data_IF_089185457763
#
_entry.id   IF_089185457763
#
_cell.length_a   1.000
_cell.length_b   1.000
_cell.length_c   1.000
_cell.angle_alpha   90.00
_cell.angle_beta   90.00
_cell.angle_gamma   90.00
#
_symmetry.space_group_name_H-M   'P 1'
#
loop_
_entity.id
_entity.type
_entity.pdbx_description
1 polymer ?
#
# COMPACT_ATOMS: atom_id res chain seq x y z
N UNK A 1 1.48 20.07 -27.63
CA UNK A 1 1.18 19.20 -26.17
C UNK A 1 2.67 18.78 -25.62
N UNK A 2 3.25 18.53 -26.51
CA UNK A 2 4.87 18.42 -26.48
C UNK A 2 5.58 20.20 -25.94
N UNK A 3 5.48 20.72 -26.76
CA UNK A 3 5.94 22.00 -26.66
C UNK A 3 5.22 22.60 -24.66
N UNK A 4 4.08 22.37 -24.22
CA UNK A 4 3.60 22.90 -22.97
C UNK A 4 4.48 21.96 -22.08
N UNK A 5 4.80 20.70 -22.27
CA UNK A 5 5.28 19.86 -20.86
C UNK A 5 6.15 20.29 -20.86
N UNK A 6 7.50 20.32 -22.07
CA UNK A 6 9.16 20.70 -21.43
C UNK A 6 8.45 22.37 -21.22
N UNK A 7 7.53 23.43 -21.16
CA UNK A 7 7.72 24.35 -20.16
C UNK A 7 7.35 24.48 -18.36
N UNK A 8 7.06 23.45 -18.76
CA UNK A 8 5.97 23.17 -17.32
C UNK A 8 7.15 22.72 -16.57
N UNK A 9 7.87 21.65 -17.11
CA UNK A 9 9.15 21.21 -16.45
C UNK A 9 10.41 21.61 -16.59
N UNK A 10 10.61 23.26 -17.08
CA UNK A 10 11.32 24.17 -16.78
C UNK A 10 10.80 24.96 -15.66
N UNK A 11 9.91 25.23 -15.94
CA UNK A 11 9.35 26.27 -14.59
C UNK A 11 9.30 25.72 -13.30
N UNK A 12 8.84 24.41 -13.24
CA UNK A 12 8.98 23.44 -11.91
C UNK A 12 10.49 23.81 -11.49
N UNK A 13 11.33 22.92 -12.44
CA UNK A 13 12.73 23.43 -12.50
C UNK A 13 13.37 24.26 -11.82
N UNK A 14 13.24 25.65 -12.24
CA UNK A 14 13.85 26.88 -11.91
C UNK A 14 13.14 27.27 -10.60
N UNK A 15 11.86 26.48 -9.79
CA UNK A 15 11.32 26.88 -8.68
C UNK A 15 12.05 26.00 -7.84
N UNK A 16 12.41 24.84 -8.02
CA UNK A 16 13.06 24.14 -7.43
C UNK A 16 14.77 24.24 -6.87
N UNK A 17 15.35 24.44 -7.94
CA UNK A 17 16.92 25.13 -7.92
C UNK A 17 16.51 26.38 -6.75
N UNK A 18 15.56 27.71 -6.95
CA UNK A 18 15.40 28.05 -6.43
C UNK A 18 15.09 27.74 -4.52
N UNK A 19 14.37 27.10 -4.47
CA UNK A 19 14.19 26.48 -3.55
C UNK A 19 15.22 25.68 -2.64
N UNK A 20 16.23 24.79 -3.66
CA UNK A 20 17.08 24.26 -2.60
C UNK A 20 18.45 25.56 -2.04
N UNK A 21 18.29 26.26 -3.19
CA UNK A 21 19.46 27.71 -2.85
C UNK A 21 18.38 28.67 -1.22
N UNK A 22 17.69 28.74 -1.75
CA UNK A 22 16.72 30.07 -0.30
C UNK A 22 17.01 29.12 1.06
N UNK A 23 16.36 27.65 0.95
CA UNK A 23 16.94 26.85 1.80
C UNK A 23 17.80 26.59 2.55
N UNK A 24 19.36 26.30 1.78
CA UNK A 24 20.00 26.06 1.68
C UNK A 24 20.52 24.40 1.90
N UNK A 25 19.72 24.05 1.09
CA UNK A 25 19.93 21.98 1.15
C UNK A 25 21.33 21.84 0.70
N UNK A 26 21.62 20.59 1.48
CA UNK A 26 22.64 20.30 2.00
C UNK A 26 23.32 19.10 1.12
N UNK A 27 21.83 18.14 1.16
CA UNK A 27 22.08 17.20 0.77
C UNK A 27 20.17 16.79 0.38
N UNK A 28 20.27 15.74 -1.23
CA UNK A 28 19.38 15.30 -1.62
C UNK A 28 18.96 14.06 -1.96
N UNK A 29 18.03 13.49 -1.59
CA UNK A 29 17.80 11.71 -1.10
C UNK A 29 16.88 11.28 -2.49
N UNK A 30 17.51 10.54 -3.32
CA UNK A 30 16.76 10.00 -4.21
C UNK A 30 15.91 8.61 -3.75
N UNK A 31 14.43 8.72 -4.04
CA UNK A 31 13.91 7.63 -3.07
C UNK A 31 13.17 6.55 -4.54
N UNK A 32 13.30 5.35 -3.80
CA UNK A 32 12.70 4.47 -4.77
C UNK A 32 12.28 3.27 -4.17
N UNK A 33 11.34 2.32 -4.64
CA UNK A 33 11.42 1.12 -4.07
C UNK A 33 11.67 0.19 -4.70
N UNK A 34 11.77 -1.39 -4.21
CA UNK A 34 11.76 -2.31 -4.78
C UNK A 34 10.67 -3.45 -4.46
N UNK A 35 10.69 -4.08 -5.29
CA UNK A 35 9.46 -4.93 -5.94
C UNK A 35 8.84 -6.02 -4.26
N UNK A 36 8.99 -5.90 -2.94
CA UNK A 36 8.72 -6.20 -2.27
C UNK A 36 8.27 -5.21 -1.01
N UNK A 37 8.46 -3.55 -1.75
CA UNK A 37 8.01 -2.80 -1.40
C UNK A 37 8.65 -2.15 0.15
N UNK A 38 10.10 -2.32 -0.04
CA UNK A 38 11.23 -1.83 1.05
C UNK A 38 11.52 -0.24 0.46
N UNK A 39 11.60 0.68 0.90
CA UNK A 39 12.16 1.77 0.54
C UNK A 39 13.55 1.56 0.71
N UNK A 40 14.14 2.28 -0.69
CA UNK A 40 15.81 2.53 -1.06
C UNK A 40 15.93 3.98 -1.38
N UNK A 41 17.42 4.51 -0.80
CA UNK A 41 17.86 5.50 -0.74
C UNK A 41 19.17 5.81 -1.75
N UNK A 42 19.47 6.53 -2.09
CA UNK A 42 21.10 7.37 -2.34
C UNK A 42 20.93 8.64 -2.27
N UNK A 43 21.81 9.20 -1.93
CA UNK A 43 22.07 10.47 -1.60
C UNK A 43 22.97 11.59 -2.75
N UNK A 44 22.63 12.87 -2.93
CA UNK A 44 23.46 13.71 -3.84
C UNK A 44 23.56 14.58 -3.63
N UNK A 45 24.78 15.51 -3.93
CA UNK A 45 24.73 16.59 -3.60
C UNK A 45 24.04 17.63 -4.24
N UNK A 46 24.03 18.94 -3.88
CA UNK A 46 22.54 19.33 -4.39
C UNK A 46 23.94 20.16 -6.41
N UNK A 47 24.68 20.04 -5.88
CA UNK A 47 25.55 20.24 -7.03
C UNK A 47 25.24 19.22 -8.77
N UNK A 48 24.95 17.90 -8.02
CA UNK A 48 24.70 16.88 -8.98
C UNK A 48 23.31 17.04 -10.14
N UNK A 49 22.55 18.06 -9.16
CA UNK A 49 20.98 17.77 -9.76
C UNK A 49 20.77 18.06 -10.65
N UNK A 50 21.46 18.92 -11.31
CA UNK A 50 21.15 19.46 -12.78
C UNK A 50 21.43 18.19 -13.69
N UNK A 51 23.01 17.60 -13.58
CA UNK A 51 23.44 16.34 -14.02
C UNK A 51 22.56 14.93 -13.79
N UNK A 52 22.01 15.23 -12.86
CA UNK A 52 20.87 14.00 -12.62
C UNK A 52 19.62 14.14 -13.18
N UNK A 53 18.93 15.34 -13.47
CA UNK A 53 17.63 15.92 -13.91
C UNK A 53 18.02 14.68 -15.98
N UNK A 54 19.26 16.02 -16.07
CA UNK A 54 19.41 15.43 -17.61
C UNK A 54 19.60 14.13 -17.62
N UNK A 55 20.66 12.97 -17.18
CA UNK A 55 21.53 11.48 -17.76
C UNK A 55 20.93 11.26 -16.37
N UNK A 56 20.16 11.09 -15.24
CA UNK A 56 19.86 10.19 -14.56
C UNK A 56 20.85 9.58 -13.73
N UNK A 57 20.78 9.07 -12.56
CA UNK A 57 22.10 8.46 -11.78
C UNK A 57 21.95 6.95 -11.94
N UNK A 58 22.98 6.44 -12.70
CA UNK A 58 23.58 5.37 -12.22
C UNK A 58 23.75 4.62 -11.36
N UNK A 59 23.35 3.06 -11.42
CA UNK A 59 23.62 2.76 -10.43
C UNK A 59 23.69 1.00 -10.87
N UNK A 60 24.59 -0.08 -9.58
CA UNK A 60 24.17 -1.34 -10.12
C UNK A 60 22.72 -1.75 -9.16
N UNK A 61 21.76 -2.31 -9.87
CA UNK A 61 20.68 -3.04 -9.77
C UNK A 61 20.72 -4.62 -8.97
N UNK A 62 21.69 -4.94 -9.55
CA UNK A 62 21.81 -6.22 -8.60
C UNK A 62 21.68 -6.15 -7.61
N UNK A 63 22.10 -5.46 -6.54
CA UNK A 63 22.00 -5.67 -5.32
C UNK A 63 20.20 -5.42 -4.28
N UNK A 64 19.78 -5.25 -5.89
CA UNK A 64 18.19 -4.60 -5.20
C UNK A 64 17.17 -5.53 -5.74
N UNK A 65 16.54 -6.31 -4.74
CA UNK A 65 15.19 -7.41 -4.75
C UNK A 65 14.61 -7.22 -5.88
N UNK A 66 14.61 -7.86 -6.78
CA UNK A 66 13.71 -8.02 -8.08
C UNK A 66 13.85 -6.82 -9.21
N UNK A 67 15.48 -6.14 -8.99
CA UNK A 67 15.48 -5.42 -10.36
C UNK A 67 16.43 -6.25 -11.27
N UNK A 68 17.29 -6.48 -11.04
CA UNK A 68 18.44 -7.21 -11.95
C UNK A 68 19.15 -8.54 -12.08
N UNK A 69 19.38 -8.77 -12.91
CA UNK A 69 20.15 -10.29 -13.03
C UNK A 69 22.08 -10.26 -13.04
N UNK A 70 22.38 -10.27 -12.64
CA UNK A 70 24.06 -9.91 -12.32
C UNK A 70 24.70 -9.41 -13.77
N UNK A 71 24.25 -10.06 -14.90
CA UNK A 71 24.75 -9.93 -16.31
C UNK A 71 24.32 -8.60 -17.10
N UNK A 72 23.08 -7.99 -16.76
CA UNK A 72 22.95 -6.91 -16.59
C UNK A 72 22.44 -6.29 -15.50
N UNK A 73 23.13 -4.96 -14.73
CA UNK A 73 22.92 -5.09 -13.49
C UNK A 73 22.61 -3.33 -13.24
N UNK A 74 22.99 -2.57 -14.64
CA UNK A 74 23.23 -0.72 -14.61
C UNK A 74 21.93 -0.51 -14.66
N UNK A 75 21.26 0.63 -14.08
CA UNK A 75 19.91 1.23 -14.24
C UNK A 75 20.04 2.64 -13.91
N UNK A 76 19.05 3.41 -14.62
CA UNK A 76 19.48 4.65 -13.94
C UNK A 76 18.52 5.14 -13.17
N UNK A 77 18.22 6.20 -12.19
CA UNK A 77 17.36 6.21 -11.20
C UNK A 77 17.32 8.10 -11.40
N UNK A 78 15.83 7.99 -12.41
CA UNK A 78 15.50 9.55 -12.71
C UNK A 78 14.61 9.86 -11.80
N UNK A 79 14.80 11.22 -11.27
CA UNK A 79 14.05 12.27 -9.88
C UNK A 79 12.94 12.56 -10.60
N UNK A 80 11.36 12.17 -10.20
CA UNK A 80 10.44 13.13 -10.66
C UNK A 80 10.32 14.26 -9.60
N UNK A 81 10.43 15.32 -10.82
CA UNK A 81 10.72 16.50 -10.20
C UNK A 81 9.46 17.11 -9.20
N UNK A 82 8.16 16.58 -9.32
CA UNK A 82 6.75 16.91 -9.20
C UNK A 82 6.83 16.32 -7.38
N UNK A 83 8.18 15.65 -7.16
CA UNK A 83 7.69 14.81 -5.70
C UNK A 83 8.86 15.80 -4.69
N UNK A 84 9.55 16.68 -5.31
CA UNK A 84 10.59 17.22 -4.30
C UNK A 84 9.63 18.03 -2.70
N UNK A 85 10.39 17.79 -1.76
CA UNK A 85 9.65 17.57 -0.89
C UNK A 85 11.08 17.74 -0.06
N UNK A 86 10.92 19.03 1.19
CA UNK A 86 11.87 19.30 2.65
C UNK A 86 12.06 18.09 3.84
N UNK A 87 12.96 17.60 3.80
CA UNK A 87 12.61 15.88 5.02
C UNK A 87 12.95 17.25 6.62
N UNK A 88 11.30 17.62 7.07
CA UNK A 88 11.06 18.05 8.25
C UNK A 88 11.99 17.10 9.41
N UNK A 89 12.38 16.15 9.57
CA UNK A 89 13.20 15.85 10.80
C UNK A 89 14.15 16.07 10.80
N UNK A 90 14.90 16.89 9.95
CA UNK A 90 16.23 17.86 9.53
C UNK A 90 16.68 18.79 9.98
N UNK A 91 18.00 18.86 10.73
CA UNK A 91 17.69 20.22 11.22
C UNK A 91 17.75 21.22 10.22
N UNK A 92 17.42 22.23 10.58
CA UNK A 92 17.85 23.42 9.13
C UNK A 92 18.99 23.96 9.00
N UNK A 93 20.36 23.76 10.16
CA UNK A 93 21.70 23.82 9.35
C UNK A 93 21.88 23.05 8.51
N UNK A 94 21.56 21.33 8.44
CA UNK A 94 21.74 20.64 7.24
C UNK A 94 20.42 19.86 6.50
N UNK A 95 19.66 21.15 6.30
CA UNK A 95 18.80 20.80 5.64
C UNK A 95 18.52 20.13 4.65
N UNK A 96 17.57 18.67 4.40
CA UNK A 96 18.18 17.79 2.73
C UNK A 96 16.55 17.55 2.59
N UNK A 97 16.81 17.52 1.10
CA UNK A 97 15.50 17.39 0.02
C UNK A 97 15.24 16.02 -0.52
N UNK A 98 14.21 15.53 -0.97
CA UNK A 98 13.83 14.29 -1.05
C UNK A 98 13.04 13.91 -2.32
N UNK A 99 13.01 13.40 -3.31
CA UNK A 99 12.59 12.61 -4.54
C UNK A 99 12.19 11.36 -5.26
N UNK A 100 11.08 11.52 -5.62
CA UNK A 100 10.88 9.82 -5.56
C UNK A 100 11.41 9.63 -7.23
N UNK A 101 11.69 8.45 -7.90
CA UNK A 101 12.61 8.07 -8.80
C UNK A 101 12.09 7.06 -9.27
N UNK A 102 11.73 7.34 -11.11
CA UNK A 102 11.90 6.01 -12.26
C UNK A 102 13.25 5.82 -12.18
N UNK A 103 12.38 4.43 -12.10
CA UNK A 103 13.81 3.74 -13.15
C UNK A 103 13.86 2.78 -14.07
N UNK A 104 14.69 3.55 -15.11
CA UNK A 104 15.23 2.88 -16.52
C UNK A 104 16.26 2.34 -16.79
N UNK A 105 15.96 1.91 -17.59
CA UNK A 105 17.38 1.27 -18.34
C UNK A 105 18.27 2.14 -19.05
N UNK A 106 19.35 2.03 -19.21
CA UNK A 106 20.69 2.66 -19.58
C UNK A 106 20.17 3.41 -21.08
N UNK A 107 19.29 2.60 -21.94
CA UNK A 107 18.31 3.66 -23.35
C UNK A 107 17.50 4.52 -23.06
N UNK A 108 16.71 5.13 -21.57
CA UNK A 108 16.07 5.22 -21.20
C UNK A 108 14.93 4.60 -21.45
N UNK A 109 14.28 3.96 -21.39
CA UNK A 109 13.09 3.12 -21.20
C UNK A 109 12.53 2.48 -19.97
N UNK A 110 11.36 2.40 -19.63
CA UNK A 110 11.24 2.06 -18.30
C UNK A 110 11.88 0.67 -17.83
N UNK A 111 12.10 0.52 -16.75
CA UNK A 111 12.60 -0.60 -15.87
C UNK A 111 11.68 -1.59 -15.54
N UNK A 112 11.77 -2.56 -16.41
CA UNK A 112 10.54 -3.58 -16.31
C UNK A 112 10.10 -4.43 -14.54
N UNK A 113 11.40 -4.30 -13.15
CA UNK A 113 11.65 -4.27 -12.77
C UNK A 113 11.16 -3.10 -11.65
N UNK A 114 10.90 -2.15 -11.91
CA UNK A 114 10.50 -0.80 -10.79
C UNK A 114 9.09 -0.73 -10.14
N UNK A 115 8.71 -1.09 -9.57
CA UNK A 115 6.72 -0.75 -9.04
C UNK A 115 6.07 0.10 -9.12
N UNK A 116 6.76 1.30 -9.18
CA UNK A 116 6.58 2.67 -9.25
C UNK A 116 5.88 3.03 -10.76
N UNK A 117 6.75 2.19 -11.93
CA UNK A 117 6.44 1.98 -13.34
C UNK A 117 5.54 1.33 -13.70
N UNK A 118 5.68 0.51 -12.63
CA UNK A 118 4.15 -0.68 -12.80
C UNK A 118 3.06 0.26 -12.56
N UNK A 119 2.73 0.52 -11.36
CA UNK A 119 1.32 1.53 -11.03
C UNK A 119 1.22 2.39 -12.48
N UNK A 120 2.32 3.18 -12.75
CA UNK A 120 2.01 4.50 -13.97
C UNK A 120 1.92 4.24 -15.21
N UNK A 121 1.92 2.70 -15.47
CA UNK A 121 1.42 1.99 -16.51
C UNK A 121 -0.51 1.58 -16.79
N UNK A 122 -0.11 0.99 -15.69
CA UNK A 122 -1.59 0.74 -15.24
C UNK A 122 -2.73 1.79 -15.12
N UNK A 123 -1.83 3.58 -14.73
CA UNK A 123 -2.37 4.35 -14.53
C UNK A 123 -3.00 4.73 -16.18
N UNK A 124 -2.17 5.04 -16.85
CA UNK A 124 -2.13 5.40 -18.00
C UNK A 124 -3.00 4.15 -19.07
N UNK A 125 -2.85 3.16 -18.80
CA UNK A 125 -3.79 2.23 -19.69
C UNK A 125 -5.26 2.59 -19.20
N UNK A 126 -5.64 2.83 -17.93
CA UNK A 126 -6.78 3.47 -17.42
C UNK A 126 -7.25 4.46 -18.16
N UNK A 127 -6.66 6.07 -18.09
CA UNK A 127 -6.69 6.99 -18.62
C UNK A 127 -6.88 6.77 -20.14
N UNK A 128 -6.62 5.81 -20.97
CA UNK A 128 -6.77 5.49 -22.23
C UNK A 128 -8.33 4.91 -22.27
N UNK A 129 -8.70 4.40 -21.46
CA UNK A 129 -9.90 4.02 -21.25
C UNK A 129 -11.24 5.19 -20.45
N UNK A 130 -10.56 6.20 -20.65
CA UNK A 130 -11.20 7.12 -19.60
C UNK A 130 -11.52 7.66 -18.09
N UNK A 131 -10.58 6.62 -17.38
CA UNK A 131 -10.93 6.39 -16.30
C UNK A 131 -9.10 6.97 -15.49
N UNK A 132 -9.42 7.61 -14.47
CA UNK A 132 -8.02 8.20 -13.47
C UNK A 132 -8.80 7.35 -11.82
N UNK A 133 -7.93 6.71 -11.24
CA UNK A 133 -8.01 5.85 -9.91
C UNK A 133 -7.63 7.34 -9.15
N UNK A 134 -8.30 6.99 -8.24
CA UNK A 134 -8.40 7.64 -6.48
C UNK A 134 -8.29 7.25 -5.49
N UNK A 135 -7.28 6.51 -4.62
CA UNK A 135 -6.94 6.24 -3.53
C UNK A 135 -7.39 6.96 -1.90
N UNK A 136 -7.78 6.42 -0.74
CA UNK A 136 -7.52 6.81 -0.03
C UNK A 136 -7.42 5.85 1.05
N UNK A 137 -6.29 5.25 1.65
CA UNK A 137 -5.58 3.94 2.71
C UNK A 137 -6.56 4.64 4.07
N UNK A 138 -6.88 3.84 4.81
CA UNK A 138 -6.58 3.75 6.74
C UNK A 138 -5.34 2.89 6.76
N UNK A 139 -4.30 3.09 7.48
CA UNK A 139 -3.48 2.49 7.54
C UNK A 139 -2.66 2.44 9.32
N UNK A 140 -2.95 1.05 9.67
CA UNK A 140 -2.69 0.55 10.93
C UNK A 140 -1.47 -0.03 10.83
N UNK A 141 -1.11 0.01 12.41
CA UNK A 141 0.08 -0.01 12.50
C UNK A 141 0.58 -0.10 14.29
N UNK A 142 1.41 -0.59 14.80
CA UNK A 142 2.00 -1.26 16.20
C UNK A 142 2.67 0.03 16.56
N UNK A 143 2.98 0.07 17.83
CA UNK A 143 4.30 0.75 18.75
C UNK A 143 4.37 -0.51 19.61
N UNK A 144 5.90 -0.55 19.44
CA UNK A 144 5.92 -1.59 20.88
C UNK A 144 7.85 -0.63 21.49
N UNK A 145 7.59 -1.11 22.68
CA UNK A 145 8.40 -0.80 23.82
C UNK A 145 10.16 -1.38 22.88
N UNK A 146 11.07 -0.60 22.71
CA UNK A 146 12.18 -1.00 22.07
C UNK A 146 12.87 -1.30 23.06
N UNK A 147 13.31 -2.89 22.99
CA UNK A 147 14.40 -3.70 23.60
C UNK A 147 15.75 -3.51 22.67
N UNK A 148 16.94 -3.33 23.37
CA UNK A 148 18.24 -2.93 22.60
C UNK A 148 18.75 -4.80 22.03
N UNK A 149 17.87 -5.65 22.48
CA UNK A 149 17.98 -7.08 22.58
C UNK A 149 17.39 -8.43 22.25
N UNK A 150 15.86 -8.00 22.16
CA UNK A 150 14.73 -8.68 22.29
C UNK A 150 13.66 -8.33 21.14
N UNK A 151 13.50 -8.86 20.16
CA UNK A 151 12.60 -8.27 19.30
C UNK A 151 11.03 -8.76 19.88
N UNK A 152 10.85 -8.69 21.00
CA UNK A 152 9.34 -8.84 21.40
C UNK A 152 8.52 -7.92 21.23
N UNK A 153 7.38 -8.17 20.85
CA UNK A 153 6.11 -7.33 20.74
C UNK A 153 5.74 -6.95 22.00
N UNK A 154 6.23 -6.37 23.05
CA UNK A 154 5.52 -5.70 24.45
C UNK A 154 5.02 -4.33 23.84
N UNK A 155 3.53 -4.49 23.87
CA UNK A 155 2.89 -3.42 24.35
C UNK A 155 3.48 -2.42 24.55
N UNK A 156 2.83 -0.54 24.35
CA UNK A 156 3.21 0.62 25.27
C UNK A 156 2.23 0.82 26.20
N UNK A 157 1.10 0.55 25.87
CA UNK A 157 -0.49 0.29 26.54
C UNK A 157 -1.54 -0.49 26.76
N UNK A 158 -2.71 -0.54 27.04
CA UNK A 158 -3.55 -1.21 27.32
C UNK A 158 -4.83 -0.70 26.81
N UNK A 159 -4.46 0.56 26.35
CA UNK A 159 -5.85 1.53 25.40
C UNK A 159 -6.77 0.61 24.43
N UNK A 160 -7.55 1.07 23.79
CA UNK A 160 -8.91 0.77 23.00
C UNK A 160 -9.39 1.51 22.14
N UNK A 161 -9.96 1.62 21.26
CA UNK A 161 -10.89 2.29 20.41
C UNK A 161 -11.42 3.32 20.60
N UNK A 162 -10.93 4.34 20.21
CA UNK A 162 -10.75 5.93 20.82
C UNK A 162 -10.31 6.47 22.19
N UNK A 163 -9.86 6.20 22.63
CA UNK A 163 -9.40 6.04 24.20
C UNK A 163 -8.77 7.43 23.96
N UNK A 164 -9.27 7.67 24.83
CA UNK A 164 -8.99 9.55 25.19
C UNK A 164 -8.51 9.90 26.82
N UNK A 165 -7.47 8.68 26.75
CA UNK A 165 -6.96 9.13 28.56
C UNK A 165 -5.12 8.70 28.62
N UNK A 166 -4.94 8.57 29.94
CA UNK A 166 -3.40 8.45 29.92
C UNK A 166 -3.11 7.10 29.51
N UNK A 167 -4.11 5.87 29.24
CA UNK A 167 -3.54 5.06 28.90
C UNK A 167 -3.49 4.80 27.32
N UNK A 168 -3.47 5.70 26.37
CA UNK A 168 -2.94 6.45 25.18
C UNK A 168 -1.72 6.84 24.98
N UNK A 169 -0.44 5.77 25.34
CA UNK A 169 0.43 6.87 25.77
C UNK A 169 1.21 6.82 24.46
N UNK A 170 0.78 6.76 23.11
CA UNK A 170 1.23 7.14 21.69
C UNK A 170 0.71 8.09 21.38
N UNK A 171 -0.41 8.86 22.31
CA UNK A 171 -1.00 9.94 21.42
C UNK A 171 0.18 11.26 20.58
N UNK A 172 1.29 11.39 21.33
CA UNK A 172 1.85 12.35 21.16
C UNK A 172 2.72 11.70 19.50
N UNK A 173 3.18 10.46 19.91
CA UNK A 173 3.93 9.81 18.81
C UNK A 173 2.67 10.11 17.37
N UNK A 174 1.42 9.73 17.21
CA UNK A 174 0.76 9.94 16.57
C UNK A 174 0.80 11.51 15.96
N UNK A 175 0.74 12.62 16.97
CA UNK A 175 0.57 13.68 16.67
C UNK A 175 1.92 14.74 16.18
N UNK A 176 2.91 14.03 16.55
CA UNK A 176 4.25 14.75 15.64
C UNK A 176 4.35 13.76 14.25
N UNK A 177 3.55 12.84 14.28
CA UNK A 177 3.78 12.05 12.45
C UNK A 177 2.87 12.74 11.73
N UNK A 178 1.75 13.40 12.40
CA UNK A 178 0.67 14.05 11.62
C UNK A 178 1.49 15.68 10.99
N UNK A 179 2.50 15.99 12.21
CA UNK A 179 2.87 17.27 11.64
C UNK A 179 4.16 17.01 10.68
N UNK A 180 4.54 15.78 10.75
CA UNK A 180 5.65 15.88 9.88
C UNK A 180 5.04 15.47 8.48
N UNK A 181 3.74 14.51 8.15
CA UNK A 181 3.09 14.28 7.04
C UNK A 181 2.62 15.97 6.49
N UNK A 182 1.61 16.61 7.22
CA UNK A 182 1.54 17.75 6.82
C UNK A 182 2.68 19.07 6.21
N UNK A 183 3.94 18.51 6.92
CA UNK A 183 5.60 19.17 6.25
C UNK A 183 5.39 18.82 5.28
N UNK A 184 5.26 17.52 4.66
CA UNK A 184 5.80 16.76 3.30
C UNK A 184 4.70 16.51 2.30
N UNK A 185 3.68 17.84 2.57
CA UNK A 185 2.29 18.04 1.80
C UNK A 185 1.48 16.73 1.48
N UNK A 186 1.53 15.39 2.80
CA UNK A 186 0.57 14.77 2.59
C UNK A 186 -0.62 14.88 3.99
N UNK A 187 -1.79 15.47 3.44
CA UNK A 187 -2.94 15.59 3.68
C UNK A 187 -3.42 14.21 4.72
N UNK A 188 -3.77 14.32 6.44
CA UNK A 188 -4.20 13.06 6.96
C UNK A 188 -5.84 14.14 7.54
N UNK A 189 -6.50 13.14 6.95
CA UNK A 189 -8.01 12.43 7.51
C UNK A 189 -8.77 12.65 9.31
N UNK A 190 -7.91 11.44 9.75
CA UNK A 190 -8.00 11.06 10.45
C UNK A 190 -6.60 10.55 11.80
N UNK A 191 -6.67 10.15 12.78
CA UNK A 191 -5.83 9.47 13.75
C UNK A 191 -6.32 9.48 15.43
N UNK A 192 -6.23 7.93 15.55
CA UNK A 192 -6.51 7.69 16.51
C UNK A 192 -5.87 6.76 16.87
N UNK A 193 -6.50 6.24 18.46
CA UNK A 193 -5.96 4.77 18.73
C UNK A 193 -6.84 3.35 19.05
N UNK A 194 -6.53 2.49 17.58
CA UNK A 194 -7.32 1.47 17.71
C UNK A 194 -7.73 0.12 18.78
N UNK A 195 -8.58 -1.03 18.05
CA UNK A 195 -8.78 -1.20 19.33
C UNK A 195 -8.08 -2.44 19.91
N UNK A 196 -6.73 -3.08 19.10
CA UNK A 196 -6.00 -4.00 20.15
C UNK A 196 -4.71 -2.89 20.79
N UNK A 197 -4.45 -3.52 22.08
CA UNK A 197 -3.30 -2.65 23.00
C UNK A 197 -2.05 -2.11 21.93
N UNK A 198 -1.50 -1.08 21.84
CA UNK A 198 -0.92 0.11 21.44
C UNK A 198 -0.95 -0.19 19.71
N UNK A 199 -2.07 -0.61 19.25
CA UNK A 199 -2.37 -0.50 17.38
C UNK A 199 -2.99 0.90 17.26
N UNK A 200 -2.48 1.43 16.42
CA UNK A 200 -2.85 3.10 15.90
C UNK A 200 -3.19 3.09 14.38
N UNK A 201 -3.96 4.12 14.24
CA UNK A 201 -4.52 4.49 12.83
C UNK A 201 -4.13 5.72 12.50
N UNK A 202 -3.82 5.71 11.39
CA UNK A 202 -3.69 7.28 10.39
C UNK A 202 -4.36 7.07 8.98
N UNK A 203 -5.38 7.93 8.99
CA UNK A 203 -6.21 7.80 7.10
C UNK A 203 -5.68 9.35 6.56
N UNK A 204 -5.01 8.92 5.20
CA UNK A 204 -4.59 9.76 4.27
C UNK A 204 -6.02 10.38 3.40
N UNK A 205 -5.77 11.86 3.20
CA UNK A 205 -7.31 12.30 2.27
C UNK A 205 -6.94 11.91 0.94
N UNK A 206 -7.47 11.35 0.30
CA UNK A 206 -7.95 11.10 -1.08
C UNK A 206 -7.48 11.75 -1.58
N UNK A 207 -6.02 11.27 -3.09
CA UNK A 207 -5.54 11.85 -4.11
C UNK A 207 -5.27 10.74 -5.13
N UNK A 208 -4.55 10.84 -6.08
CA UNK A 208 -4.60 10.01 -7.35
C UNK A 208 -4.03 8.70 -6.94
N UNK A 209 -3.74 7.78 -7.57
CA UNK A 209 -3.21 6.45 -6.49
C UNK A 209 -1.51 6.56 -7.20
N UNK A 210 -0.66 6.90 -8.11
CA UNK A 210 0.86 7.14 -7.73
C UNK A 210 0.85 8.10 -6.30
N UNK A 211 0.23 9.49 -6.76
CA UNK A 211 0.38 9.84 -5.63
C UNK A 211 0.55 9.13 -4.02
N UNK A 212 -0.88 8.44 -4.10
CA UNK A 212 -1.38 7.93 -3.08
C UNK A 212 -0.02 6.74 -2.61
N UNK A 213 0.38 6.38 -3.76
CA UNK A 213 1.49 5.24 -3.23
C UNK A 213 2.79 5.36 -2.81
N UNK A 214 3.27 6.87 -3.57
CA UNK A 214 4.22 7.31 -2.65
C UNK A 214 4.17 8.31 -1.20
N UNK A 215 3.22 8.76 -1.07
CA UNK A 215 2.45 9.18 0.61
C UNK A 215 2.57 7.61 1.16
N UNK A 216 1.48 6.55 0.62
CA UNK A 216 2.14 5.46 2.05
C UNK A 216 3.67 4.86 2.37
N UNK A 217 4.29 4.87 1.04
CA UNK A 217 5.94 4.99 1.47
C UNK A 217 6.36 5.98 2.47
N UNK A 218 6.39 7.07 2.52
CA UNK A 218 6.88 7.68 2.95
C UNK A 218 6.34 7.72 4.76
N UNK A 219 4.34 7.78 4.71
CA UNK A 219 4.27 7.57 5.53
C UNK A 219 4.88 6.38 6.86
N UNK A 220 5.01 5.59 6.22
CA UNK A 220 5.86 4.39 6.70
C UNK A 220 7.13 4.60 7.26
N UNK A 221 8.13 5.52 6.22
CA UNK A 221 8.81 5.88 7.34
C UNK A 221 9.10 7.38 7.98
N UNK A 222 7.89 8.18 7.97
CA UNK A 222 7.64 9.05 9.26
C UNK A 222 7.23 8.57 10.29
N UNK A 223 6.53 7.62 10.24
CA UNK A 223 5.86 6.74 11.42
C UNK A 223 7.19 6.28 12.36
N UNK A 224 8.01 5.08 11.37
CA UNK A 224 9.46 4.44 11.89
C UNK A 224 10.55 5.59 12.57
N UNK A 225 10.57 6.56 12.00
CA UNK A 225 11.76 7.71 12.07
C UNK A 225 11.33 8.12 13.25
N UNK A 226 9.68 8.75 13.65
CA UNK A 226 9.36 9.07 15.06
C UNK A 226 9.82 8.40 15.88
N UNK A 227 9.48 7.28 15.99
CA UNK A 227 9.40 6.20 16.52
C UNK A 227 10.73 5.61 17.49
N UNK A 228 11.43 5.59 16.29
CA UNK A 228 13.01 5.46 16.74
C UNK A 228 13.67 6.76 17.60
N UNK A 229 13.58 7.95 17.07
CA UNK A 229 13.45 9.34 17.73
C UNK A 229 13.16 9.30 19.55
N UNK A 230 12.17 8.27 19.45
CA UNK A 230 11.37 8.60 20.44
C UNK A 230 11.62 7.29 21.78
N UNK A 231 12.51 6.22 20.98
CA UNK A 231 12.66 5.06 21.92
C UNK A 231 11.56 4.13 21.64
N UNK A 232 10.88 4.19 20.57
CA UNK A 232 10.09 3.17 20.28
C UNK A 232 10.12 2.53 19.64
N UNK A 233 9.61 1.31 19.55
CA UNK A 233 9.71 0.60 17.58
C UNK A 233 7.99 0.34 17.59
N UNK A 234 8.40 1.12 16.13
CA UNK A 234 7.06 1.09 15.09
C UNK A 234 7.02 -0.30 14.19
N UNK A 235 6.06 -0.93 13.70
CA UNK A 235 5.93 -1.85 12.86
C UNK A 235 4.52 -1.73 11.83
N UNK A 236 4.50 -2.37 10.88
CA UNK A 236 3.26 -2.76 9.91
C UNK A 236 3.27 -3.78 9.54
N UNK A 237 3.62 -4.92 10.68
CA UNK A 237 3.50 -6.57 10.38
C UNK A 237 2.01 -6.57 10.85
N UNK A 238 1.45 -7.07 9.69
CA UNK A 238 -0.20 -7.69 9.51
C UNK A 238 -0.64 -8.27 10.96
N UNK A 239 0.60 -9.16 11.49
CA UNK A 239 -0.54 -9.76 12.61
C UNK A 239 1.03 -10.01 13.56
N UNK A 240 1.51 -8.79 14.51
CA UNK A 240 2.58 -9.22 15.69
C UNK A 240 2.37 -9.58 16.92
N UNK A 241 0.27 -9.59 17.41
CA UNK A 241 0.03 -10.06 18.54
C UNK A 241 -0.89 -11.09 18.23
N UNK A 242 -0.55 -12.35 19.21
CA UNK A 242 -1.91 -13.07 19.20
C UNK A 242 -2.81 -12.98 20.16
N UNK A 243 -4.15 -13.48 19.71
CA UNK A 243 -5.49 -12.86 20.29
C UNK A 243 -6.40 -11.85 20.11
N UNK A 244 -5.43 -10.87 19.42
CA UNK A 244 -5.98 -9.55 18.80
C UNK A 244 -5.91 -9.30 17.63
N UNK A 245 -6.64 -8.07 17.22
CA UNK A 245 -6.81 -7.93 15.97
C UNK A 245 -5.32 -7.64 15.65
N UNK A 246 -5.33 -7.37 14.28
CA UNK A 246 -4.13 -7.14 13.33
C UNK A 246 -4.40 -5.64 12.75
N UNK A 247 -3.16 -5.54 11.89
CA UNK A 247 -3.35 -4.48 11.31
C UNK A 247 -3.43 -4.05 9.56
N UNK A 248 -5.00 -3.92 9.09
CA UNK A 248 -5.16 -3.50 8.26
C UNK A 248 -4.38 -2.36 7.36
N UNK A 249 -4.60 -2.16 6.03
CA UNK A 249 -4.90 -0.88 4.86
C UNK A 249 -5.94 -0.47 4.15
N UNK A 250 -7.26 -0.87 4.95
CA UNK A 250 -8.20 -0.72 4.18
C UNK A 250 -8.48 0.39 2.84
N UNK A 251 -8.24 0.26 2.08
CA UNK A 251 -8.02 1.27 1.11
C UNK A 251 -9.37 1.44 0.66
N UNK A 252 -9.69 2.74 0.73
CA UNK A 252 -10.65 3.61 -0.18
C UNK A 252 -11.18 3.51 -1.59
N UNK A 253 -11.49 3.45 -2.80
CA UNK A 253 -10.99 3.96 -4.41
C UNK A 253 -12.54 3.99 -4.71
N UNK A 254 -11.85 5.28 -5.99
CA UNK A 254 -12.87 5.87 -6.33
C UNK A 254 -12.24 6.43 -8.09
N UNK A 255 -13.16 6.19 -9.10
CA UNK A 255 -12.93 6.66 -10.15
C UNK A 255 -13.24 7.48 -10.70
N UNK A 256 -12.70 8.45 -11.80
CA UNK A 256 -13.41 9.74 -11.91
C UNK A 256 -12.83 9.88 -13.99
N UNK A 257 -13.53 10.36 -14.56
CA UNK A 257 -14.07 10.47 -16.08
C UNK A 257 -14.13 11.86 -16.47
N UNK A 258 -13.54 12.32 -17.28
CA UNK A 258 -13.78 14.16 -17.40
C UNK A 258 -14.30 14.87 -16.01
N UNK A 259 -13.19 14.85 -14.42
CA UNK A 259 -13.51 15.16 -13.59
C UNK A 259 -14.70 14.87 -12.55
N UNK A 260 -15.97 13.84 -13.54
CA UNK A 260 -16.62 13.76 -12.53
C UNK A 260 -16.46 12.14 -12.00
N UNK A 261 -16.97 12.02 -10.66
CA UNK A 261 -17.10 10.45 -9.75
C UNK A 261 -17.98 9.63 -10.71
N UNK A 262 -17.24 8.74 -11.59
CA UNK A 262 -18.29 7.39 -11.97
C UNK A 262 -18.74 6.40 -10.96
N UNK A 263 -18.51 6.50 -9.94
CA UNK A 263 -19.11 5.79 -9.08
C UNK A 263 -20.61 6.14 -8.04
N UNK A 264 -20.49 7.63 -8.70
CA UNK A 264 -21.82 7.74 -8.36
C UNK A 264 -23.10 7.84 -8.59
N UNK A 265 -24.18 7.51 -8.46
CA UNK A 265 -25.66 7.18 -8.51
C UNK A 265 -26.57 8.46 -7.73
N UNK A 266 -27.49 9.33 -8.68
CA UNK A 266 -28.18 10.07 -7.58
C UNK A 266 -29.25 9.74 -6.96
N UNK A 267 -29.55 7.65 -7.37
CA UNK A 267 -30.36 6.85 -6.06
C UNK A 267 -29.40 7.23 -4.88
N UNK A 268 -28.15 7.72 -4.29
CA UNK A 268 -27.70 6.52 -3.16
C UNK A 268 -26.70 5.84 -3.50
N UNK A 269 -27.37 4.94 -4.84
CA UNK A 269 -26.45 4.28 -5.10
C UNK A 269 -25.18 3.45 -5.33
N UNK A 270 -24.31 2.52 -5.76
CA UNK A 270 -23.42 2.64 -6.91
C UNK A 270 -24.24 2.70 -7.86
N UNK A 271 -23.23 3.47 -9.10
CA UNK A 271 -23.76 3.44 -10.36
C UNK A 271 -23.36 1.92 -10.92
N UNK A 272 -23.81 1.63 -12.48
CA UNK A 272 -23.17 0.37 -13.28
C UNK A 272 -22.10 0.17 -13.25
N UNK A 273 -21.55 1.14 -13.27
CA UNK A 273 -19.64 1.64 -13.33
C UNK A 273 -18.97 1.17 -11.64
N UNK A 274 -19.79 1.64 -10.85
CA UNK A 274 -19.07 0.82 -9.68
C UNK A 274 -19.52 -0.16 -8.96
N UNK A 275 -20.99 -0.61 -9.91
CA UNK A 275 -21.37 -1.89 -9.40
C UNK A 275 -20.04 -3.21 -10.60
N UNK A 276 -20.26 -2.65 -11.34
CA UNK A 276 -19.10 -3.75 -12.08
C UNK A 276 -17.31 -3.57 -11.65
N UNK A 277 -17.15 -2.53 -11.05
CA UNK A 277 -15.69 -2.34 -10.63
C UNK A 277 -15.61 -3.17 -9.38
N UNK A 278 -16.47 -3.13 -8.57
CA UNK A 278 -16.61 -4.14 -7.57
C UNK A 278 -16.74 -5.37 -7.55
N UNK A 279 -17.86 -6.31 -9.13
CA UNK A 279 -18.05 -7.15 -9.15
C UNK A 279 -16.46 -7.83 -10.04
N UNK A 280 -15.88 -6.81 -10.11
CA UNK A 280 -14.34 -7.25 -10.83
C UNK A 280 -13.21 -7.37 -9.80
N UNK A 281 -13.66 -6.50 -8.69
CA UNK A 281 -12.73 -6.58 -7.32
C UNK A 281 -12.93 -8.30 -6.66
N UNK A 282 -14.30 -8.41 -6.55
CA UNK A 282 -14.44 -9.64 -6.23
C UNK A 282 -14.17 -11.07 -6.85
N UNK A 283 -14.45 -11.17 -8.09
CA UNK A 283 -14.42 -11.89 -8.64
C UNK A 283 -12.41 -12.22 -8.57
N UNK A 284 -11.71 -11.48 -9.58
CA UNK A 284 -10.55 -11.69 -8.96
C UNK A 284 -9.63 -11.13 -7.61
N UNK A 285 -10.71 -11.81 -6.65
CA UNK A 285 -10.02 -11.43 -5.41
C UNK A 285 -9.29 -11.87 -4.53
N UNK A 286 -9.06 -13.75 -5.07
CA UNK A 286 -7.90 -14.32 -4.67
C UNK A 286 -6.72 -14.39 -5.28
N UNK A 287 -6.81 -14.57 -6.43
CA UNK A 287 -5.63 -13.98 -7.56
C UNK A 287 -4.90 -12.86 -7.15
N UNK A 288 -5.35 -11.32 -6.42
CA UNK A 288 -5.10 -10.26 -6.07
C UNK A 288 -4.16 -10.55 -4.83
N UNK A 289 -4.65 -11.36 -4.01
CA UNK A 289 -4.60 -11.60 -2.75
C UNK A 289 -2.82 -11.91 -2.23
N UNK A 290 -2.14 -12.37 -3.09
CA UNK A 290 -0.39 -12.69 -2.82
C UNK A 290 0.01 -11.19 -3.17
N UNK A 291 -0.80 -10.39 -3.93
CA UNK A 291 0.32 -9.14 -3.76
C UNK A 291 -0.77 -8.18 -2.87
N UNK A 292 -1.85 -8.08 -2.58
CA UNK A 292 -2.41 -7.60 -1.08
C UNK A 292 -1.92 -7.74 0.39
N UNK A 293 -1.79 -9.28 0.24
CA UNK A 293 -1.19 -10.08 1.46
C UNK A 293 -0.02 -10.55 1.11
N UNK A 294 1.04 -10.19 1.31
CA UNK A 294 2.12 -10.76 0.76
C UNK A 294 3.44 -11.17 1.48
N UNK A 295 2.74 -11.66 2.85
CA UNK A 295 3.73 -12.02 3.76
C UNK A 295 3.10 -13.60 4.22
N UNK A 296 3.87 -14.74 4.78
CA UNK A 296 3.12 -15.49 5.60
C UNK A 296 2.21 -15.03 7.08
N UNK A 297 2.53 -14.04 7.12
CA UNK A 297 2.04 -13.45 8.44
C UNK A 297 0.76 -12.61 8.12
N UNK A 298 0.58 -12.32 7.01
CA UNK A 298 -0.47 -11.43 6.17
C UNK A 298 -1.84 -12.43 6.69
N UNK A 299 -1.72 -14.02 6.30
CA UNK A 299 -2.20 -15.26 6.28
C UNK A 299 -3.08 -15.57 7.80
N UNK A 300 -2.39 -14.55 9.08
CA UNK A 300 -2.63 -14.94 10.22
C UNK A 300 -4.26 -13.99 10.75
N UNK A 301 -3.37 -12.47 9.73
CA UNK A 301 -4.90 -11.65 9.94
C UNK A 301 -5.67 -12.18 9.45
N UNK A 302 -5.97 -12.60 7.91
CA UNK A 302 -6.89 -12.76 7.66
C UNK A 302 -8.36 -14.23 8.30
N UNK A 303 -7.34 -14.99 8.91
CA UNK A 303 -7.58 -16.26 8.92
C UNK A 303 -8.53 -16.67 10.52
N UNK A 304 -8.08 -15.21 11.59
CA UNK A 304 -8.47 -14.99 13.07
C UNK A 304 -10.41 -14.53 12.78
N UNK A 305 -10.55 -13.46 12.11
CA UNK A 305 -12.28 -13.71 11.46
C UNK A 305 -12.12 -12.45 12.18
N UNK A 306 -11.95 -11.49 13.47
CA UNK A 306 -12.28 -10.51 13.61
C UNK A 306 -13.42 -9.41 12.35
N UNK A 307 -12.79 -8.22 12.19
CA UNK A 307 -12.99 -7.72 10.97
C UNK A 307 -11.99 -7.79 9.67
N UNK A 308 -11.36 -8.72 9.76
CA UNK A 308 -10.40 -8.75 8.63
C UNK A 308 -11.20 -10.04 7.73
N UNK A 309 -11.37 -9.39 6.25
CA UNK A 309 -12.18 -10.06 5.37
C UNK A 309 -11.75 -11.50 5.08
N UNK A 310 -12.34 -12.44 5.36
CA UNK A 310 -12.13 -14.12 5.54
C UNK A 310 -12.85 -14.22 3.44
N UNK A 311 -14.40 -14.05 3.69
CA UNK A 311 -15.36 -14.17 2.73
C UNK A 311 -15.49 -13.44 1.68
N UNK A 312 -15.14 -13.79 0.26
CA UNK A 312 -14.88 -12.58 -1.06
C UNK A 312 -16.34 -12.21 -1.06
N UNK A 313 -16.97 -11.58 -0.34
CA UNK A 313 -18.77 -10.54 -0.37
C UNK A 313 -18.31 -9.03 -0.29
N UNK A 314 -19.42 -8.55 -0.48
CA UNK A 314 -19.56 -7.19 -0.80
C UNK A 314 -20.69 -6.79 0.40
N UNK A 315 -20.87 -5.73 0.96
CA UNK A 315 -21.86 -5.04 1.71
C UNK A 315 -21.69 -3.13 2.12
N UNK A 316 -22.85 -2.88 2.65
CA UNK A 316 -22.77 -1.59 3.24
C UNK A 316 -22.69 -1.53 3.89
N UNK A 317 -23.15 -2.08 5.28
CA UNK A 317 -23.34 -2.02 6.91
C UNK A 317 -22.43 -3.19 7.66
N UNK A 318 -21.99 -4.44 6.18
CA UNK A 318 -20.89 -5.33 7.40
C UNK A 318 -19.43 -5.25 7.16
N UNK A 319 -19.15 -4.76 7.78
CA UNK A 319 -17.39 -4.95 8.43
C UNK A 319 -16.85 -5.84 8.06
N UNK A 320 -17.31 -7.12 7.99
CA UNK A 320 -16.39 -7.94 7.90
C UNK A 320 -16.50 -8.61 6.30
N UNK A 321 -17.04 -8.19 5.59
CA UNK A 321 -17.38 -7.92 4.01
C UNK A 321 -15.80 -7.35 3.71
N UNK A 322 -15.28 -8.27 2.35
CA UNK A 322 -14.32 -7.73 1.79
C UNK A 322 -14.27 -6.78 0.86
N UNK A 323 -15.25 -6.09 0.36
CA UNK A 323 -15.56 -4.87 -0.43
C UNK A 323 -17.27 -4.42 0.88
N UNK A 324 -16.78 -2.68 1.09
CA UNK A 324 -17.75 -1.54 1.69
C UNK A 324 -18.13 -1.02 1.00
N UNK A 325 -19.16 -0.71 0.46
CA UNK A 325 -19.51 0.62 0.28
C UNK A 325 -20.41 1.48 1.53
N UNK A 326 -19.38 2.27 1.85
CA UNK A 326 -19.77 3.71 2.77
C UNK A 326 -20.92 4.22 2.22
N UNK A 327 -21.53 4.63 3.15
CA UNK A 327 -22.87 5.64 2.65
C UNK A 327 -22.02 7.01 2.47
N UNK A 328 -22.58 7.57 1.27
CA UNK A 328 -22.01 9.07 0.65
C UNK A 328 -22.99 9.74 0.47
N UNK A 329 -23.22 10.96 0.85
CA UNK A 329 -24.37 12.22 1.34
C UNK A 329 -24.25 12.59 -0.39
N UNK A 330 -25.91 12.30 -1.03
CA UNK A 330 -26.42 12.58 -2.23
C UNK A 330 -26.11 13.99 -2.67
N UNK A 331 -25.74 15.12 -1.86
CA UNK A 331 -25.18 16.71 -2.02
C UNK A 331 -23.81 16.85 -2.26
N UNK A 332 -22.95 15.02 -1.91
CA UNK A 332 -21.43 15.35 -2.13
C UNK A 332 -20.72 13.92 -3.39
N UNK A 333 -21.57 14.14 -4.64
CA UNK A 333 -20.95 13.02 -5.43
C UNK A 333 -19.75 12.70 -5.48
N UNK A 334 -18.85 13.32 -5.22
CA UNK A 334 -17.49 13.12 -5.49
C UNK A 334 -16.70 12.26 -4.22
N UNK A 335 -17.84 12.05 -2.83
CA UNK A 335 -17.27 11.27 -2.26
C UNK A 335 -18.30 9.93 -2.44
N UNK A 336 -18.37 9.68 -3.72
CA UNK A 336 -18.74 8.04 -3.67
C UNK A 336 -17.72 7.15 -3.64
N UNK A 337 -17.39 6.38 -2.91
CA UNK A 337 -16.31 5.50 -3.21
C UNK A 337 -16.69 3.74 -2.88
N UNK A 338 -15.61 3.00 -2.79
CA UNK A 338 -15.92 1.79 -2.14
C UNK A 338 -14.79 1.17 -1.42
N UNK A 339 -14.66 0.36 -0.47
CA UNK A 339 -13.56 0.29 0.44
C UNK A 339 -13.43 -1.35 0.31
N UNK A 340 -12.00 -1.74 -0.19
CA UNK A 340 -11.21 -2.60 -0.15
C UNK A 340 -10.54 -3.01 1.02
N UNK A 341 -10.87 -4.12 1.47
CA UNK A 341 -10.72 -4.29 3.57
C UNK A 341 -9.29 -5.34 3.69
N UNK A 342 -9.65 -5.95 2.22
CA UNK A 342 -8.10 -7.28 2.91
C UNK A 342 -7.10 -6.69 2.42
N UNK A 343 -6.67 -5.69 2.11
CA UNK A 343 -5.23 -5.09 1.94
C UNK A 343 -4.46 -5.16 3.37
N UNK A 344 -3.20 -5.62 3.71
CA UNK A 344 -2.69 -5.13 4.62
C UNK A 344 -1.49 -4.15 4.55
N UNK A 345 -1.10 -3.44 5.80
CA UNK A 345 0.16 -2.41 5.39
C UNK A 345 1.35 -2.70 5.17
N UNK A 346 2.06 -4.22 5.06
CA UNK A 346 3.44 -4.54 4.60
C UNK A 346 3.52 -4.25 3.13
N UNK A 347 2.16 -4.69 2.52
CA UNK A 347 1.73 -4.69 0.85
C UNK A 347 3.14 -3.85 -0.03
N UNK A 348 3.42 -4.00 -0.88
CA UNK A 348 3.90 -2.88 -1.93
C UNK A 348 2.67 -1.95 -2.08
N UNK A 349 2.65 -0.81 -2.14
CA UNK A 349 1.36 -0.02 -2.45
C UNK A 349 1.29 0.33 -3.99
N UNK A 350 2.38 0.40 -4.87
CA UNK A 350 2.20 0.40 -6.26
C UNK A 350 2.03 -0.76 -6.87
N UNK A 351 2.22 -2.03 -6.56
CA UNK A 351 1.88 -3.51 -7.21
C UNK A 351 0.18 -3.59 -6.64
N UNK A 352 0.16 -3.32 -5.37
CA UNK A 352 -1.48 -3.36 -4.78
C UNK A 352 -2.33 -2.77 -5.68
N UNK A 353 -2.01 -1.28 -5.59
CA UNK A 353 -2.81 -0.84 -6.26
C UNK A 353 -3.00 -0.92 -7.52
N UNK A 354 -1.91 -1.52 -8.44
CA UNK A 354 -2.14 -1.75 -9.73
C UNK A 354 -3.21 -3.01 -9.82
N UNK A 355 -2.77 -4.02 -8.78
CA UNK A 355 -3.64 -5.10 -9.62
C UNK A 355 -5.21 -4.95 -9.05
N UNK A 356 -5.90 -3.75 -7.84
CA UNK A 356 -6.85 -3.48 -7.69
C UNK A 356 -7.33 -3.11 -8.82
N UNK A 357 -6.94 -1.46 -9.51
CA UNK A 357 -6.96 -1.12 -10.77
C UNK A 357 -7.65 -1.79 -11.77
N UNK A 358 -6.88 -2.83 -11.96
CA UNK A 358 -6.89 -3.99 -12.84
C UNK A 358 -7.87 -4.69 -13.07
N UNK A 359 -8.52 -5.18 -11.67
CA UNK A 359 -9.09 -6.17 -10.98
C UNK A 359 -10.70 -5.65 -11.57
N UNK A 360 -10.74 -4.40 -11.56
CA UNK A 360 -11.97 -3.43 -11.02
C UNK A 360 -11.99 -3.46 -12.33
N UNK A 361 -11.36 -2.28 -12.95
CA UNK A 361 -11.50 -2.33 -14.51
C UNK A 361 -11.88 -3.44 -15.71
N UNK A 362 -11.48 -4.40 -15.37
CA UNK A 362 -11.11 -5.96 -16.04
C UNK A 362 -13.25 -6.02 -16.00
N UNK A 363 -13.72 -5.74 -14.25
CA UNK A 363 -15.16 -6.27 -14.31
C UNK A 363 -16.17 -4.91 -14.96
N UNK A 364 -15.65 -3.65 -15.18
CA UNK A 364 -15.89 -2.73 -16.28
C UNK A 364 -16.19 -3.22 -17.79
N UNK A 365 -15.03 -3.74 -18.32
CA UNK A 365 -14.87 -4.00 -19.24
C UNK A 365 -16.01 -5.41 -19.92
N UNK A 366 -15.43 -6.75 -18.84
CA UNK A 366 -16.38 -7.48 -19.37
C UNK A 366 -17.87 -7.43 -18.73
N UNK A 367 -18.36 -6.13 -18.10
CA UNK A 367 -19.74 -6.01 -17.13
C UNK A 367 -19.93 -7.00 -16.47
N UNK A 368 -19.11 -7.30 -15.65
CA UNK A 368 -19.25 -8.21 -14.67
C UNK A 368 -20.74 -7.92 -13.92
N UNK A 369 -21.66 -8.90 -13.77
CA UNK A 369 -22.64 -8.72 -12.68
C UNK A 369 -21.76 -8.59 -11.27
N UNK A 370 -22.55 -7.77 -10.20
CA UNK A 370 -22.52 -7.76 -9.08
C UNK A 370 -23.24 -8.65 -7.99
N UNK A 371 -22.76 -9.54 -7.19
CA UNK A 371 -23.85 -10.53 -6.31
C UNK A 371 -24.74 -9.82 -5.55
N UNK A 372 -25.14 -10.96 -4.81
CA UNK A 372 -26.31 -10.23 -3.98
C UNK A 372 -25.36 -9.77 -2.81
N UNK A 373 -25.96 -8.68 -2.08
CA UNK A 373 -25.58 -7.83 -0.79
C UNK A 373 -25.06 -9.38 0.40
N UNK A 374 -23.99 -9.05 0.32
CA UNK A 374 -23.75 -10.35 2.26
C UNK A 374 -24.57 -9.35 3.55
N UNK A 375 -26.11 -9.40 3.70
CA UNK A 375 -26.83 -9.02 4.58
C UNK A 375 -26.64 -9.46 6.03
N UNK A 376 -26.11 -11.11 6.09
CA UNK A 376 -25.70 -11.33 7.12
C UNK A 376 -24.70 -11.75 7.64
N UNK A 377 -24.72 -12.12 8.67
CA UNK A 377 -22.86 -12.23 9.22
C UNK A 377 -21.83 -13.46 8.56
N UNK A 378 -21.08 -13.61 7.93
CA UNK A 378 -20.83 -14.90 7.21
C UNK A 378 -20.24 -15.86 8.04
N UNK A 379 -19.32 -15.11 9.30
CA UNK A 379 -18.52 -16.00 10.45
C UNK A 379 -20.11 -16.46 11.17
N UNK A 380 -20.83 -16.81 11.74
CA UNK A 380 -21.45 -17.03 12.43
C UNK A 380 -22.62 -18.08 11.32
N UNK A 381 -22.28 -18.55 9.64
CA UNK A 381 -22.68 -19.16 9.30
C UNK A 381 -22.00 -20.27 9.76
N UNK A 382 -22.34 -21.41 9.46
CA UNK A 382 -21.96 -23.04 9.11
C UNK A 382 -21.83 -23.13 7.64
N UNK A 383 -20.09 -23.87 7.75
CA UNK A 383 -19.67 -24.14 6.41
C UNK A 383 -20.72 -24.52 4.78
N UNK A 384 -21.99 -25.47 5.20
CA UNK A 384 -22.85 -26.51 4.74
C UNK A 384 -23.94 -24.64 4.23
N UNK A 385 -24.02 -23.92 5.11
CA UNK A 385 -24.80 -22.66 4.41
C UNK A 385 -23.57 -21.58 3.27
N UNK A 386 -22.15 -21.64 4.11
CA UNK A 386 -21.60 -20.34 2.79
C UNK A 386 -21.71 -21.31 1.85
N UNK A 387 -21.06 -23.05 1.93
CA UNK A 387 -21.41 -23.54 0.29
C UNK A 387 -22.30 -23.34 -0.39
N UNK A 388 -23.86 -23.53 0.30
CA UNK A 388 -25.22 -23.12 -0.24
C UNK A 388 -25.28 -22.42 -0.97
N UNK A 389 -24.82 -20.81 -0.57
CA UNK A 389 -24.49 -19.40 -0.64
C UNK A 389 -23.45 -18.95 -2.35
N UNK A 390 -22.56 -20.21 -2.04
CA UNK A 390 -21.35 -19.99 -3.19
C UNK A 390 -20.52 -19.04 -2.70
N UNK A 391 -20.66 -18.60 -1.60
CA UNK A 391 -19.25 -17.70 -1.19
C UNK A 391 -18.01 -18.45 -0.82
N UNK A 392 -17.17 -18.05 -1.94
CA UNK A 392 -15.74 -18.00 -2.02
C UNK A 392 -14.76 -17.56 -0.38
N UNK A 393 -13.42 -18.52 0.29
CA UNK A 393 -12.87 -17.10 1.33
C UNK A 393 -11.56 -17.16 -0.07
N UNK A 394 -10.91 -16.03 0.31
CA UNK A 394 -9.51 -15.93 0.60
C UNK A 394 -8.80 -17.01 0.81
N UNK A 395 -7.69 -16.78 0.17
CA UNK A 395 -6.69 -18.06 0.33
C UNK A 395 -6.42 -18.00 2.26
N UNK A 396 -6.04 -19.21 2.30
CA UNK A 396 -5.77 -19.51 3.22
C UNK A 396 -3.97 -19.54 4.15
N UNK A 397 -3.62 -19.31 2.93
CA UNK A 397 -2.25 -19.06 3.36
C UNK A 397 -1.72 -18.47 1.87
N UNK A 398 -0.46 -18.27 2.41
CA UNK A 398 1.04 -17.58 0.90
C UNK A 398 0.72 -18.60 -0.32
N UNK A 399 0.98 -19.73 0.24
CA UNK A 399 1.06 -20.88 -0.80
C UNK A 399 -0.52 -20.47 -2.21
N UNK A 400 -1.60 -21.00 -1.00
CA UNK A 400 -2.65 -21.38 -1.66
C UNK A 400 -3.06 -19.73 -2.46
N UNK A 401 -2.48 -18.44 -2.25
CA UNK A 401 -2.47 -17.38 -2.85
C UNK A 401 -1.85 -17.08 -4.07
N UNK A 402 -0.23 -17.69 -3.86
CA UNK A 402 0.83 -17.99 -4.61
C UNK A 402 0.14 -19.10 -6.08
N UNK A 403 -0.70 -19.54 -5.88
CA UNK A 403 -1.08 -21.01 -6.76
C UNK A 403 -2.32 -19.98 -7.73
N UNK A 404 -3.53 -19.26 -7.26
CA UNK A 404 -4.16 -17.99 -7.72
C UNK A 404 -3.46 -17.05 -8.43
N UNK A 405 -2.69 -16.70 -8.18
CA UNK A 405 -1.70 -15.79 -8.60
C UNK A 405 -1.25 -16.16 -10.02
N UNK A 406 -0.16 -17.50 -9.65
CA UNK A 406 0.50 -18.32 -10.80
C UNK A 406 -0.99 -18.72 -12.31
N UNK A 407 -1.79 -18.75 -11.68
CA UNK A 407 -2.72 -19.12 -12.63
C UNK A 407 -3.37 -17.74 -13.36
N UNK A 408 -3.15 -17.31 -12.80
CA UNK A 408 -3.74 -15.42 -13.44
C UNK A 408 -3.23 -14.78 -14.26
N UNK A 409 -3.70 -14.29 -15.39
CA UNK A 409 -3.37 -13.77 -16.54
C UNK A 409 -3.58 -12.34 -16.10
N UNK A 410 -4.45 -11.77 -15.12
CA UNK A 410 -5.15 -10.47 -15.08
C UNK A 410 -3.48 -9.99 -14.22
N UNK A 411 -3.16 -11.05 -13.21
CA UNK A 411 -2.39 -10.38 -12.14
C UNK A 411 -1.05 -10.29 -12.66
N UNK A 412 -0.52 -11.14 -13.76
CA UNK A 412 1.04 -11.23 -15.04
C UNK A 412 0.65 -10.07 -15.88
N UNK A 413 -0.37 -9.57 -16.38
CA UNK A 413 -0.63 -8.19 -17.24
C UNK A 413 -0.21 -7.25 -16.41
N UNK A 414 -1.35 -7.08 -15.51
CA UNK A 414 -0.81 -6.02 -14.11
C UNK A 414 0.64 -5.94 -13.74
N UNK A 415 1.37 -6.47 -13.86
CA UNK A 415 2.45 -6.45 -12.77
C UNK A 415 3.59 -6.60 -13.86
N UNK A 416 3.47 -6.94 -15.07
CA UNK A 416 4.55 -7.55 -16.17
C UNK A 416 5.18 -9.15 -15.86
N UNK A 417 5.55 -9.66 -16.99
CA UNK A 417 6.67 -10.47 -16.39
C UNK A 417 7.58 -10.64 -15.59
N UNK A 418 8.34 -9.68 -15.67
CA UNK A 418 9.51 -9.45 -15.04
C UNK A 418 9.43 -9.68 -13.41
N UNK A 419 8.61 -8.84 -13.17
CA UNK A 419 8.09 -8.43 -11.63
C UNK A 419 6.79 -9.82 -10.86
N UNK A 420 6.01 -10.38 -11.89
CA UNK A 420 5.29 -11.80 -11.87
C UNK A 420 6.61 -12.90 -11.31
N UNK A 421 6.78 -12.72 -11.95
CA UNK A 421 7.75 -13.83 -11.92
C UNK A 421 9.34 -14.24 -11.17
N UNK A 422 9.73 -13.05 -10.89
CA UNK A 422 10.41 -12.68 -9.47
C UNK A 422 9.87 -12.71 -8.44
N UNK A 423 8.53 -12.18 -8.24
CA UNK A 423 7.50 -12.25 -7.02
C UNK A 423 7.38 -13.52 -6.70
N UNK A 424 7.07 -14.62 -7.68
CA UNK A 424 6.41 -15.54 -7.58
C UNK A 424 7.60 -16.44 -7.21
N UNK A 425 8.83 -16.57 -7.63
CA UNK A 425 9.99 -16.92 -6.86
C UNK A 425 10.07 -17.16 -5.92
N UNK A 426 10.29 -15.77 -4.95
CA UNK A 426 10.97 -14.81 -3.88
C UNK A 426 9.61 -15.68 -3.07
N UNK A 427 8.46 -15.56 -3.37
CA UNK A 427 7.54 -15.74 -2.25
C UNK A 427 7.24 -17.15 -2.10
N UNK A 428 7.54 -18.24 -3.03
CA UNK A 428 7.97 -19.41 -3.16
C UNK A 428 8.92 -20.05 -2.29
N UNK A 429 10.31 -19.27 -2.15
CA UNK A 429 10.94 -19.47 -1.21
C UNK A 429 10.58 -19.08 0.36
N UNK A 430 10.42 -18.34 0.50
CA UNK A 430 10.25 -17.59 1.78
C UNK A 430 8.70 -18.69 2.23
N UNK A 431 8.10 -18.90 1.79
CA UNK A 431 7.03 -20.16 2.14
C UNK A 431 7.69 -21.63 2.64
N UNK A 432 8.74 -22.15 1.29
CA UNK A 432 9.44 -23.38 1.91
C UNK A 432 10.11 -23.03 2.87
N UNK A 433 11.22 -22.19 3.34
CA UNK A 433 11.75 -21.31 4.48
C UNK A 433 10.84 -21.57 5.94
N UNK A 434 9.64 -20.89 5.55
CA UNK A 434 9.12 -21.06 6.75
C UNK A 434 8.26 -22.19 7.34
N UNK A 435 7.94 -22.86 5.94
CA UNK A 435 7.42 -24.09 6.13
C UNK A 435 8.09 -25.46 7.48
N UNK A 436 9.51 -24.86 7.10
CA UNK A 436 10.55 -25.73 7.46
C UNK A 436 11.25 -25.31 9.28
N UNK A 437 10.56 -24.39 9.08
CA UNK A 437 10.61 -24.11 10.44
C UNK A 437 10.10 -25.16 11.60
N UNK A 438 10.55 -25.52 12.59
CA UNK A 438 10.05 -25.80 13.97
C UNK A 438 9.49 -25.29 15.00
N UNK A 439 8.07 -24.78 15.16
CA UNK A 439 7.49 -23.13 16.30
C UNK A 439 7.85 -24.10 17.64
N UNK A 440 7.76 -22.57 18.37
CA UNK A 440 7.23 -23.31 19.63
C UNK A 440 6.19 -23.52 19.39
N UNK A 441 5.14 -23.55 19.24
CA UNK A 441 3.61 -24.44 19.32
C UNK A 441 4.18 -25.84 19.09
N UNK A 442 5.26 -26.50 18.09
CA UNK A 442 5.16 -27.71 17.86
C UNK A 442 6.05 -28.02 19.10
N UNK A 443 6.91 -27.81 19.36
CA UNK A 443 7.58 -27.63 20.42
C UNK A 443 6.94 -28.41 21.60
N UNK A 444 6.02 -27.35 22.37
CA UNK A 444 5.26 -27.24 23.55
C UNK A 444 3.94 -28.26 23.18
N UNK A 445 3.65 -28.82 22.45
CA UNK A 445 2.19 -29.63 22.09
C UNK A 445 3.06 -31.27 21.96
N UNK A 446 4.25 -30.76 20.88
CA UNK A 446 4.03 -32.36 20.76
C UNK A 446 5.33 -32.94 21.63
N UNK A 447 6.62 -31.77 22.01
CA UNK A 447 8.25 -32.86 22.83
C UNK A 447 7.72 -33.49 24.02
N UNK A 448 6.48 -32.61 24.78
CA UNK A 448 6.49 -34.01 26.13
C UNK A 448 5.50 -34.58 25.86
N UNK A 449 5.09 -35.41 24.71
CA UNK A 449 3.79 -36.50 24.13
C UNK A 449 4.02 -37.56 23.38
N UNK A 450 5.08 -37.52 22.77
CA UNK A 450 6.06 -38.36 21.76
C UNK A 450 7.11 -38.46 21.36
#
# INVERSE_FOLDING_TARGET
>A
AYEIGVRLVGSEMCIRDRTVEERGVRLIRLWFTDVLGRHKSVAISPAELETVFEEGLQFDGSAIDGFSRIQESDVLARPDPSTFELLPWVADDEASGTMFCNITNLDGTPFAGDPRQVLRRNIDSAREKGYEMFCAPEIEFFYFANQENDLQPIPLDQASYFDLTTMDVASDLRRHTLHMLEALSIPVEYSFHEDSPSQHEIDLQYTDALNMADSVMTLRLAVKKIALDRGVYATFMPKPLNGVQGSGMHTHLSLFSEGKNVFHDPSGSLSSIGQSFVAGLLYHAREITAITNQLVNSYKRINEGYEAPRYVSWARNNRSSLVRIPVHKQDKPDSARIEYRAVDPACNPYLAFSVMLSAGLKGIEENYELPPEATTNLYEMSRAEQKELGVASLPANLSEALDEMEASELVREALGDHIFEWFLRNKRTEWNEYQRQVTPFEIDQYLPNW
#
